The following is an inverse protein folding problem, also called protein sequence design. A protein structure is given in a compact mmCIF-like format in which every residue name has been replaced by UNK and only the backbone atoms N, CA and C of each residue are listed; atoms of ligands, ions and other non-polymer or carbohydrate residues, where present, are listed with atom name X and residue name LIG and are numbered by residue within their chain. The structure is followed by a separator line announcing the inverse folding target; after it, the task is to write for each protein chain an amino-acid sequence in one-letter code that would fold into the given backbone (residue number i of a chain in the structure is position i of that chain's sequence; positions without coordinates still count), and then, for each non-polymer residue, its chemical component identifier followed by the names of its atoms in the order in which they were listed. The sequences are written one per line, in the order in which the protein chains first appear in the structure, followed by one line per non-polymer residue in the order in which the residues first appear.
data_IF_788500622545
#
_entry.id   IF_788500622545
#
_cell.length_a   1.000
_cell.length_b   1.000
_cell.length_c   1.000
_cell.angle_alpha   90.00
_cell.angle_beta   90.00
_cell.angle_gamma   90.00
#
_symmetry.space_group_name_H-M   'P 1'
#
loop_
_entity.id
_entity.type
_entity.pdbx_description
1 polymer ?
#
# COMPACT_ATOMS: atom_id res chain seq x y z
N UNK A 1 17.40 0.94 -4.29
CA UNK A 1 15.88 -0.03 -4.75
C UNK A 1 14.62 -0.42 -3.58
N UNK A 2 13.37 0.43 -4.25
CA UNK A 2 12.34 0.28 -3.04
C UNK A 2 11.42 -0.57 -3.46
N UNK A 3 11.14 -1.57 -1.88
CA UNK A 3 10.53 -2.66 -1.44
C UNK A 3 9.13 -2.47 -1.60
N UNK A 4 8.60 -3.16 -2.46
CA UNK A 4 7.06 -3.06 -2.70
C UNK A 4 6.85 -4.44 -2.42
N UNK A 5 5.14 -4.11 -2.35
CA UNK A 5 4.14 -5.35 -2.57
C UNK A 5 3.37 -5.55 -4.21
N UNK A 6 3.40 -6.13 -5.15
CA UNK A 6 3.04 -5.74 -6.17
C UNK A 6 1.93 -7.56 -6.48
N UNK A 7 0.33 -6.94 -6.87
CA UNK A 7 -0.18 -7.61 -6.79
C UNK A 7 -0.40 -8.52 -8.25
N UNK A 8 -0.03 -9.30 -7.83
CA UNK A 8 -0.56 -10.71 -9.02
C UNK A 8 -1.89 -11.80 -8.48
N UNK A 9 -2.38 -11.95 -9.77
CA UNK A 9 -3.26 -13.09 -9.62
C UNK A 9 -4.81 -13.04 -7.94
N UNK A 10 -4.58 -11.49 -7.74
CA UNK A 10 -5.61 -11.23 -6.51
C UNK A 10 -4.82 -11.20 -5.25
N UNK A 11 -3.47 -11.40 -5.19
CA UNK A 11 -2.45 -11.77 -4.22
C UNK A 11 -1.40 -10.60 -4.15
N UNK A 12 -0.74 -10.30 -3.28
CA UNK A 12 0.28 -9.09 -3.41
C UNK A 12 1.22 -9.82 -2.86
N UNK A 13 2.80 -10.13 -3.39
CA UNK A 13 3.67 -10.29 -3.25
C UNK A 13 5.16 -9.36 -3.08
N UNK A 14 6.19 -10.20 -2.49
CA UNK A 14 7.28 -8.89 -2.14
C UNK A 14 7.98 -8.88 -4.02
N UNK A 15 8.57 -7.73 -4.13
CA UNK A 15 8.81 -7.87 -4.97
C UNK A 15 9.97 -5.98 -5.01
N UNK A 16 10.53 -5.68 -6.19
CA UNK A 16 11.33 -4.65 -5.66
C UNK A 16 11.22 -3.81 -6.92
N UNK A 17 11.06 -2.44 -7.04
CA UNK A 17 11.41 -1.44 -7.82
C UNK A 17 12.81 -1.55 -9.29
N UNK A 18 12.40 -1.61 -10.17
CA UNK A 18 13.82 -1.90 -10.74
C UNK A 18 13.61 -0.40 -11.93
N UNK A 19 12.61 -0.63 -12.56
CA UNK A 19 12.44 0.47 -13.49
C UNK A 19 11.02 1.44 -13.52
N UNK A 20 10.84 2.27 -14.23
CA UNK A 20 9.62 3.26 -14.31
C UNK A 20 9.60 3.50 -16.17
N UNK A 21 9.04 3.25 -16.86
CA UNK A 21 9.02 3.41 -17.78
C UNK A 21 8.01 4.68 -17.96
N UNK A 22 8.56 5.31 -19.96
CA UNK A 22 6.87 6.36 -20.11
C UNK A 22 5.87 5.56 -20.37
N UNK A 23 4.63 6.12 -19.57
CA UNK A 23 3.61 5.89 -19.30
C UNK A 23 3.25 4.99 -18.39
N UNK A 24 3.67 5.55 -17.13
CA UNK A 24 3.20 5.04 -15.62
C UNK A 24 3.52 3.11 -15.43
N UNK A 25 3.93 2.55 -16.68
CA UNK A 25 4.51 1.12 -16.28
C UNK A 25 5.71 1.18 -15.25
N UNK A 26 5.45 0.23 -14.68
CA UNK A 26 6.38 0.43 -13.28
C UNK A 26 7.01 -1.45 -13.48
N UNK A 27 7.67 -0.82 -13.81
CA UNK A 27 8.68 -2.55 -14.02
C UNK A 27 9.38 -3.07 -12.32
N UNK A 28 8.90 -3.78 -11.62
CA UNK A 28 9.01 -4.83 -10.43
C UNK A 28 9.70 -6.00 -10.84
N UNK A 29 11.07 -6.57 -9.95
CA UNK A 29 11.14 -7.95 -9.88
C UNK A 29 10.28 -8.29 -8.80
N UNK A 30 9.99 -9.96 -8.99
CA UNK A 30 9.28 -10.53 -7.78
C UNK A 30 10.41 -10.76 -6.67
N UNK A 31 10.65 -11.55 -5.74
CA UNK A 31 11.13 -12.43 -4.94
C UNK A 31 11.35 -13.77 -5.70
N UNK A 32 12.70 -14.24 -5.99
CA UNK A 32 12.72 -15.35 -6.68
C UNK A 32 12.81 -15.39 -7.96
N UNK A 33 12.00 -14.39 -8.48
CA UNK A 33 12.19 -13.92 -10.23
C UNK A 33 13.62 -12.92 -11.07
N UNK A 34 13.82 -13.98 -12.15
CA UNK A 34 14.76 -13.18 -12.63
C UNK A 34 14.84 -12.48 -13.79
N UNK A 35 13.53 -12.17 -13.75
CA UNK A 35 12.86 -11.08 -14.78
C UNK A 35 12.15 -9.97 -14.04
N UNK A 36 11.86 -8.82 -15.28
CA UNK A 36 11.20 -8.22 -14.69
C UNK A 36 9.58 -8.30 -15.04
N UNK A 37 8.59 -7.88 -14.23
CA UNK A 37 7.27 -7.87 -14.86
C UNK A 37 6.78 -6.12 -14.57
N UNK A 38 6.03 -6.29 -15.98
CA UNK A 38 5.33 -4.54 -15.90
C UNK A 38 4.58 -4.85 -15.76
N UNK A 39 3.84 -3.84 -14.91
CA UNK A 39 2.59 -3.36 -14.38
C UNK A 39 1.87 -2.22 -14.70
N UNK A 40 0.68 -2.77 -15.47
CA UNK A 40 0.19 -1.32 -16.20
C UNK A 40 -0.83 -1.04 -15.06
N UNK A 41 -0.87 0.95 -15.36
CA UNK A 41 -0.93 1.52 -14.28
C UNK A 41 -1.04 1.51 -13.14
N UNK A 42 0.18 1.18 -12.61
CA UNK A 42 0.32 0.55 -10.91
C UNK A 42 0.07 1.94 -10.22
N UNK A 43 -0.71 2.40 -10.26
CA UNK A 43 -1.28 3.86 -9.26
C UNK A 43 -2.34 3.96 -9.28
N UNK A 44 -2.98 3.80 -10.56
CA UNK A 44 -4.76 4.33 -10.88
C UNK A 44 -5.71 2.74 -10.36
N UNK A 45 -4.73 1.76 -10.31
CA UNK A 45 -6.38 0.40 -9.91
C UNK A 45 -6.88 0.95 -8.06
N UNK A 46 -8.29 0.53 -7.79
CA UNK A 46 -8.79 0.77 -7.07
C UNK A 46 -9.13 -0.82 -6.29
N UNK A 47 -8.62 -1.79 -5.82
CA UNK A 47 -7.13 -1.35 -4.98
C UNK A 47 -6.11 -1.37 -5.78
N UNK A 48 -5.05 -0.69 -4.95
CA UNK A 48 -3.56 0.04 -6.30
C UNK A 48 -2.86 -1.38 -6.28
N UNK A 49 -2.63 -1.38 -7.51
CA UNK A 49 -1.47 -2.50 -8.06
C UNK A 49 -0.17 -2.66 -7.26
N UNK A 50 -0.05 -1.91 -6.64
CA UNK A 50 1.94 -2.01 -6.06
C UNK A 50 1.05 -1.09 -4.82
N UNK A 51 1.69 -1.41 -3.43
CA UNK A 51 1.79 -0.99 -2.24
C UNK A 51 3.44 -1.13 -1.46
N UNK A 52 3.20 0.19 -0.26
CA UNK A 52 4.80 -0.15 0.26
C UNK A 52 4.77 -1.35 0.66
N UNK A 53 5.89 -1.98 0.90
CA UNK A 53 6.26 -3.33 1.81
C UNK A 53 6.83 -2.70 2.98
N UNK A 54 6.39 -1.59 3.89
CA UNK A 54 6.62 -1.07 5.71
C UNK A 54 5.13 -1.01 6.37
N UNK A 55 5.78 -1.68 7.56
CA UNK A 55 4.65 -1.99 8.64
C UNK A 55 4.22 -0.54 9.01
N UNK A 56 3.09 -0.22 8.91
CA UNK A 56 2.28 1.35 9.53
C UNK A 56 2.49 1.60 10.95
N UNK A 57 2.65 2.47 10.82
CA UNK A 57 2.74 3.38 12.24
C UNK A 57 1.58 3.46 12.75
N UNK A 58 1.54 2.85 14.34
CA UNK A 58 -0.50 3.14 14.97
C UNK A 58 -1.40 3.90 14.66
N UNK A 59 -1.05 5.07 14.18
CA UNK A 59 -2.06 5.83 14.19
C UNK A 59 -1.93 6.21 12.74
N UNK A 60 -1.68 5.18 11.81
CA UNK A 60 -2.40 4.86 10.53
C UNK A 60 -2.97 4.10 10.59
N UNK A 61 -3.40 3.28 11.56
CA UNK A 61 -4.75 1.78 11.52
C UNK A 61 -5.52 2.20 12.51
N UNK A 62 -6.95 2.38 11.80
CA UNK A 62 -8.24 2.21 12.56
C UNK A 62 -8.73 1.42 12.22
N UNK A 63 -10.16 1.35 12.59
CA UNK A 63 -11.45 0.43 12.04
C UNK A 63 -11.58 1.27 11.22
N UNK A 64 -11.95 0.27 9.78
CA UNK A 64 -12.49 0.93 8.56
C UNK A 64 -11.13 1.16 7.62
N UNK A 65 -9.87 1.06 7.66
CA UNK A 65 -8.40 1.16 7.10
C UNK A 65 -8.61 -0.20 6.23
N UNK A 66 -8.20 0.47 4.36
CA UNK A 66 -7.78 -0.66 4.05
C UNK A 66 -6.19 -1.34 3.88
N UNK A 67 -5.92 -2.05 4.11
CA UNK A 67 -5.06 -3.08 4.33
C UNK A 67 -4.34 -4.32 3.58
N UNK A 68 -3.08 -4.31 2.94
CA UNK A 68 -3.04 -5.64 3.05
C UNK A 68 -2.38 -6.53 3.93
N UNK A 69 -3.39 -7.79 4.15
CA UNK A 69 -2.78 -8.69 5.45
C UNK A 69 -2.18 -9.63 5.17
N UNK A 70 -0.95 -10.15 5.80
CA UNK A 70 -0.49 -11.44 5.74
C UNK A 70 -1.16 -12.59 6.67
N UNK A 71 -1.68 -13.66 6.21
CA UNK A 71 -2.58 -14.57 6.71
C UNK A 71 -1.61 -15.71 7.42
N UNK A 72 -0.68 -16.05 7.00
CA UNK A 72 0.56 -17.23 7.73
C UNK A 72 1.68 -16.31 7.71
N UNK A 73 2.23 -16.32 9.07
CA UNK A 73 3.78 -15.97 9.29
C UNK A 73 4.63 -16.39 8.50
N UNK A 74 4.87 -18.05 7.84
CA UNK A 74 5.36 -18.58 7.06
C UNK A 74 5.11 -18.58 5.50
N UNK A 75 3.56 -17.73 5.20
CA UNK A 75 3.58 -17.23 3.72
C UNK A 75 4.22 -16.02 3.51
N UNK A 76 4.58 -15.47 2.70
CA UNK A 76 4.90 -14.43 1.84
C UNK A 76 3.49 -13.55 1.37
N UNK A 77 2.61 -13.91 1.33
CA UNK A 77 1.84 -13.65 0.79
C UNK A 77 0.71 -12.43 1.44
N UNK A 78 0.75 -11.76 0.42
CA UNK A 78 -0.53 -10.65 1.41
C UNK A 78 -2.24 -10.74 0.66
N UNK A 79 -3.04 -10.16 1.34
CA UNK A 79 -3.94 -10.34 0.66
C UNK A 79 -4.91 -9.03 1.08
N UNK A 80 -5.87 -8.38 0.19
CA UNK A 80 -6.27 -6.79 0.62
C UNK A 80 -7.57 -7.42 1.34
N UNK A 81 -7.27 -6.38 2.79
CA UNK A 81 -8.83 -6.30 3.73
C UNK A 81 -8.84 -5.11 4.16
N UNK A 82 -9.95 -5.47 4.93
CA UNK A 82 -10.37 -3.75 6.10
C UNK A 82 -10.21 -4.50 7.27
N UNK A 83 -9.45 -3.09 8.30
CA UNK A 83 -9.37 -3.46 9.89
C UNK A 83 -11.08 -3.16 10.17
N UNK A 84 -11.71 -3.93 11.53
CA UNK A 84 -13.01 -4.39 11.65
C UNK A 84 -12.92 -4.41 13.07
N UNK A 85 -11.59 -4.45 14.00
CA UNK A 85 -11.50 -4.25 15.24
C UNK A 85 -10.18 -4.20 15.58
N UNK A 86 -9.47 -3.42 16.52
CA UNK A 86 -7.98 -2.92 17.04
C UNK A 86 -8.40 -3.70 18.43
N UNK A 87 -7.50 -4.58 19.30
CA UNK A 87 -6.83 -4.68 20.32
C UNK A 87 -5.47 -3.82 20.74
N UNK A 88 -5.97 -3.79 22.36
CA UNK A 88 -4.82 -2.59 22.55
C UNK A 88 -3.43 -3.56 23.29
N UNK A 89 -3.86 -4.76 23.74
CA UNK A 89 -3.04 -5.54 24.49
C UNK A 89 -3.22 -6.94 23.89
N UNK A 90 -2.06 -7.36 23.03
CA UNK A 90 -1.29 -6.89 22.34
C UNK A 90 -2.12 -6.38 21.14
N UNK A 91 -0.95 -5.56 20.66
CA UNK A 91 -1.87 -4.52 19.57
C UNK A 91 -1.58 -5.62 18.21
N UNK A 92 -3.02 -6.16 18.23
CA UNK A 92 -3.24 -6.54 17.17
C UNK A 92 -4.66 -6.06 15.97
N UNK A 93 -4.77 -6.41 15.13
CA UNK A 93 -5.72 -5.91 13.87
C UNK A 93 -6.67 -6.84 13.56
N UNK A 94 -7.97 -7.14 13.92
CA UNK A 94 -9.05 -8.08 13.04
C UNK A 94 -9.38 -7.58 11.80
N UNK A 95 -9.09 -8.34 10.76
CA UNK A 95 -8.96 -7.81 9.49
C UNK A 95 -9.95 -8.72 8.63
N UNK A 96 -11.10 -7.74 7.64
CA UNK A 96 -11.82 -8.91 6.80
C UNK A 96 -11.32 -8.70 5.64
N UNK A 97 -11.21 -9.75 4.82
CA UNK A 97 -10.75 -10.04 3.42
C UNK A 97 -11.62 -9.97 2.68
N UNK A 98 -11.27 -9.57 1.20
CA UNK A 98 -11.93 -9.69 0.00
C UNK A 98 -11.37 -10.23 -1.38
N UNK A 99 -12.31 -10.65 -2.07
CA UNK A 99 -13.77 -10.94 -2.01
C UNK A 99 -14.33 -12.06 -1.44
N UNK A 100 -15.52 -11.99 -0.99
CA UNK A 100 -16.22 -13.34 -0.29
C UNK A 100 -15.94 -14.83 -0.52
N UNK A 101 -16.02 -15.85 -0.10
CA UNK A 101 -16.76 -16.25 0.85
C UNK A 101 -16.49 -15.75 2.58
N UNK A 102 -18.16 -15.52 3.55
CA UNK A 102 -17.96 -15.16 4.96
C UNK A 102 -16.44 -15.83 5.78
N UNK A 103 -14.99 -15.63 5.14
CA UNK A 103 -14.28 -16.12 6.18
C UNK A 103 -14.49 -15.07 7.50
N UNK A 104 -14.09 -15.52 8.52
CA UNK A 104 -14.40 -14.68 9.58
C UNK A 104 -13.44 -14.58 9.52
N UNK A 105 -13.46 -12.38 10.17
CA UNK A 105 -12.46 -11.86 10.28
C UNK A 105 -11.04 -12.31 11.13
N UNK A 106 -10.01 -12.09 10.87
CA UNK A 106 -8.60 -12.83 11.49
C UNK A 106 -7.77 -11.84 12.00
N UNK A 107 -7.10 -12.34 13.16
CA UNK A 107 -6.62 -11.20 14.05
C UNK A 107 -5.35 -11.56 13.93
N UNK A 108 -4.26 -10.25 13.25
CA UNK A 108 -3.02 -10.11 12.75
C UNK A 108 -2.11 -9.08 13.24
N UNK A 109 -1.12 -9.30 14.06
CA UNK A 109 -0.58 -8.61 14.49
C UNK A 109 0.12 -7.19 13.53
N UNK A 110 0.01 -6.10 13.99
CA UNK A 110 0.76 -4.78 13.09
C UNK A 110 1.75 -5.12 12.48
N UNK A 111 2.93 -6.00 12.16
CA UNK A 111 3.98 -6.57 11.60
C UNK A 111 3.21 -7.45 10.28
N UNK A 112 2.30 -8.02 10.16
CA UNK A 112 1.74 -8.61 9.04
C UNK A 112 0.62 -7.93 8.56
N UNK A 113 0.81 -6.46 8.42
CA UNK A 113 0.16 -5.15 7.54
C UNK A 113 0.80 -4.31 7.21
N UNK A 114 0.20 -3.86 5.61
CA UNK A 114 0.45 -2.92 5.20
C UNK A 114 -0.53 -2.72 4.45
N UNK A 115 -0.16 -1.06 4.60
CA UNK A 115 -1.46 -0.08 3.73
C UNK A 115 -1.60 -0.10 2.67
N UNK A 116 -3.04 -0.39 2.04
CA UNK A 116 -3.31 -0.65 1.00
C UNK A 116 -3.45 0.83 0.53
N UNK A 117 -2.33 1.61 -0.25
CA UNK A 117 -2.03 2.71 -0.68
C UNK A 117 -1.07 2.31 -1.75
N UNK A 118 -0.86 3.42 -2.96
CA UNK A 118 -0.06 3.79 -3.52
C UNK A 118 1.83 4.15 -2.15
N UNK A 119 2.30 3.53 -3.36
CA UNK A 119 3.70 3.92 -2.24
C UNK A 119 4.41 5.75 -2.55
N UNK A 120 3.64 6.12 -3.64
CA UNK A 120 4.32 7.45 -4.07
C UNK A 120 2.86 8.25 -4.05
N UNK A 121 2.94 9.60 -3.73
CA UNK A 121 2.01 10.81 -4.04
C UNK A 121 0.96 10.35 -5.75
N UNK A 122 -0.26 10.90 -6.04
CA UNK A 122 -0.31 11.19 -6.90
C UNK A 122 0.30 12.49 -7.56
N UNK A 123 0.96 12.50 -8.06
CA UNK A 123 2.02 13.64 -9.15
C UNK A 123 0.82 14.40 -9.75
N UNK A 124 -0.02 15.48 -8.74
CA UNK A 124 -0.61 15.88 -8.86
C UNK A 124 -0.83 16.95 -7.47
N UNK A 125 -0.27 18.01 -7.32
CA UNK A 125 -0.17 18.88 -6.31
C UNK A 125 1.52 19.62 -6.71
N UNK A 126 1.29 19.98 -7.38
CA UNK A 126 2.18 21.45 -7.66
C UNK A 126 1.32 22.09 -7.48
N UNK A 127 1.16 23.08 -5.67
CA UNK A 127 0.11 23.96 -5.33
C UNK A 127 0.88 24.34 -4.33
N UNK A 128 2.32 24.73 -3.61
CA UNK A 128 2.36 25.44 -2.78
C UNK A 128 2.38 27.37 -3.69
N UNK A 129 1.34 27.40 -2.81
CA UNK A 129 1.23 29.12 -3.04
C UNK A 129 2.17 29.90 -2.34
N UNK A 130 2.97 29.72 -3.19
CA UNK A 130 4.14 31.05 -2.62
C UNK A 130 3.09 32.06 -1.50
N UNK A 131 3.07 32.41 -0.46
CA UNK A 131 2.65 33.96 -0.31
C UNK A 131 4.59 35.06 -0.56
N UNK A 132 3.93 35.13 -1.93
CA UNK A 132 4.83 36.93 -2.60
C UNK A 132 4.25 37.40 -1.64
N UNK A 133 4.94 38.09 -0.41
CA UNK A 133 4.96 39.46 0.30
C UNK A 133 5.48 40.52 -0.76
N UNK A 134 4.34 41.33 -1.06
CA UNK A 134 4.76 42.82 -1.89
C UNK A 134 4.07 43.43 -0.51
N UNK A 135 4.37 44.16 0.26
CA UNK A 135 4.73 45.26 0.96
C UNK A 135 4.67 46.30 0.00
N UNK A 136 3.60 47.81 0.41
CA UNK A 136 3.63 48.58 0.00
C UNK A 136 3.48 49.17 -1.56
N UNK A 137 2.12 50.27 -1.53
CA UNK A 137 2.55 51.84 -1.66
C UNK A 137 1.35 52.82 -1.87
N UNK A 138 1.64 53.76 -1.47
CA UNK A 138 0.56 55.01 -1.34
C UNK A 138 -0.26 55.18 -2.32
N UNK A 139 -1.90 55.69 -2.59
CA UNK A 139 -2.46 57.01 -2.93
C UNK A 139 -3.35 57.51 -2.37
#
# INVERSE_FOLDING_TARGET
CQRVLARRDGVFRPAVVKQLRRGHELGVQFAGDRGLTFLDGGFLGDPPAVVLDATPPAGALGVGTAVCARLDPAETLYRPGTVVEISAKPPSYRVRFAPPPPAPPVWVPRSGLRLLRPPWPPRGGSGSPQPHGEEDEDE
#
